data_IF_097387746524
#
_entry.id   IF_097387746524
#
_cell.length_a   1.000
_cell.length_b   1.000
_cell.length_c   1.000
_cell.angle_alpha   90.00
_cell.angle_beta   90.00
_cell.angle_gamma   90.00
#
_symmetry.space_group_name_H-M   'P 1'
#
loop_
_entity.id
_entity.type
_entity.pdbx_description
1 polymer ?
#
# COMPACT_ATOMS: atom_id res chain seq x y z
N UNK A 1 25.25 -16.74 -18.16
CA UNK A 1 24.00 -16.04 -17.15
C UNK A 1 23.80 -15.64 -16.18
N UNK A 2 24.10 -17.12 -15.22
CA UNK A 2 24.84 -16.98 -14.35
C UNK A 2 26.31 -16.54 -14.18
N UNK A 3 26.96 -16.44 -15.28
CA UNK A 3 27.99 -15.73 -15.39
C UNK A 3 27.74 -14.29 -15.82
N UNK A 4 27.31 -13.63 -16.45
CA UNK A 4 26.28 -12.47 -16.68
C UNK A 4 25.90 -11.82 -15.17
N UNK A 5 25.50 -11.93 -14.27
CA UNK A 5 25.06 -12.14 -12.89
C UNK A 5 26.53 -11.86 -12.05
N UNK A 6 27.36 -12.62 -12.47
CA UNK A 6 28.50 -13.13 -11.11
C UNK A 6 29.23 -11.99 -12.25
N UNK A 7 29.30 -11.43 -13.34
CA UNK A 7 30.16 -10.43 -14.08
C UNK A 7 29.47 -9.25 -13.92
N UNK A 8 28.17 -9.16 -13.63
CA UNK A 8 27.75 -7.84 -13.13
C UNK A 8 28.23 -7.54 -12.03
N UNK A 9 28.19 -8.79 -11.02
CA UNK A 9 28.65 -8.41 -9.36
C UNK A 9 30.50 -8.18 -9.60
N UNK A 10 31.10 -8.77 -10.45
CA UNK A 10 32.27 -8.09 -10.66
C UNK A 10 32.56 -6.96 -10.81
N UNK A 11 32.17 -6.63 -12.30
CA UNK A 11 32.15 -5.09 -12.62
C UNK A 11 31.58 -4.26 -11.30
N UNK A 12 30.72 -4.32 -10.53
CA UNK A 12 29.91 -3.79 -9.89
C UNK A 12 30.45 -4.17 -8.52
N UNK A 13 31.64 -5.07 -7.85
CA UNK A 13 32.38 -4.75 -6.94
C UNK A 13 33.41 -4.14 -7.02
N UNK A 14 34.01 -3.53 -8.26
CA UNK A 14 35.11 -2.52 -8.55
C UNK A 14 34.47 -1.22 -8.53
N UNK A 15 33.31 -1.08 -8.37
CA UNK A 15 33.28 0.78 -8.91
C UNK A 15 32.60 1.19 -7.89
N UNK A 16 32.74 2.67 -7.98
CA UNK A 16 32.32 3.52 -6.39
C UNK A 16 30.73 3.28 -6.37
N UNK A 17 30.63 3.31 -4.87
CA UNK A 17 29.33 3.61 -4.11
C UNK A 17 28.43 4.35 -4.99
N UNK A 18 28.30 5.43 -5.19
CA UNK A 18 27.52 6.37 -6.42
C UNK A 18 27.60 5.90 -7.22
N UNK A 19 28.33 5.05 -8.13
CA UNK A 19 28.15 4.44 -9.35
C UNK A 19 27.26 3.20 -9.37
N UNK A 20 27.28 2.48 -7.84
CA UNK A 20 26.78 1.07 -7.65
C UNK A 20 25.16 1.22 -7.92
N UNK A 21 24.76 2.69 -6.64
CA UNK A 21 22.99 3.06 -6.55
C UNK A 21 22.25 3.55 -7.61
N UNK A 22 22.98 3.64 -9.01
CA UNK A 22 22.23 4.06 -10.13
C UNK A 22 22.74 3.03 -10.88
N UNK A 23 23.23 2.39 -11.14
CA UNK A 23 23.46 1.22 -12.43
C UNK A 23 23.06 -0.06 -12.08
N UNK A 24 22.82 -0.59 -10.23
CA UNK A 24 22.17 -1.69 -10.16
C UNK A 24 20.84 -1.72 -10.23
N UNK A 25 20.05 -0.60 -9.64
CA UNK A 25 18.48 -0.51 -10.29
C UNK A 25 17.61 -0.81 -11.87
N UNK A 26 18.54 0.06 -12.53
CA UNK A 26 18.40 -0.56 -13.83
C UNK A 26 18.83 -1.52 -14.38
N UNK A 27 19.96 -1.65 -14.32
CA UNK A 27 20.00 -3.65 -14.33
C UNK A 27 19.09 -4.39 -13.82
N UNK A 28 18.76 -4.74 -12.52
CA UNK A 28 18.21 -5.37 -12.21
C UNK A 28 16.55 -5.55 -12.57
N UNK A 29 16.18 -3.98 -12.76
CA UNK A 29 14.85 -3.75 -13.61
C UNK A 29 14.97 -4.35 -14.96
N UNK A 30 15.72 -4.39 -15.61
CA UNK A 30 15.76 -4.91 -17.26
C UNK A 30 15.86 -6.60 -16.99
N UNK A 31 16.41 -7.16 -16.04
CA UNK A 31 16.68 -8.58 -15.82
C UNK A 31 15.13 -8.89 -15.81
N UNK A 32 14.59 -8.72 -14.91
CA UNK A 32 12.80 -9.05 -14.28
C UNK A 32 12.11 -8.70 -15.37
N UNK A 33 12.51 -7.80 -16.01
CA UNK A 33 11.25 -7.47 -17.61
C UNK A 33 11.53 -8.43 -18.16
N UNK A 34 13.18 -9.04 -19.17
CA UNK A 34 13.10 -9.61 -19.71
C UNK A 34 12.73 -11.38 -19.04
N UNK A 35 12.96 -11.67 -18.53
CA UNK A 35 13.32 -13.09 -17.87
C UNK A 35 12.68 -13.38 -16.66
N UNK A 36 11.02 -12.73 -16.52
CA UNK A 36 10.65 -13.22 -15.47
C UNK A 36 10.43 -14.30 -14.83
N UNK A 37 11.32 -15.66 -14.99
CA UNK A 37 10.81 -17.17 -14.85
C UNK A 37 12.14 -17.73 -14.25
N UNK A 38 13.06 -16.71 -14.66
CA UNK A 38 14.38 -17.25 -14.27
C UNK A 38 14.58 -17.14 -12.61
N UNK A 39 14.54 -18.22 -12.09
CA UNK A 39 14.53 -17.87 -10.43
C UNK A 39 16.17 -17.38 -9.89
N UNK A 40 17.05 -17.31 -10.93
CA UNK A 40 18.08 -17.25 -10.72
C UNK A 40 18.92 -15.81 -10.85
N UNK A 41 17.85 -15.10 -11.33
CA UNK A 41 18.11 -13.37 -11.29
C UNK A 41 17.36 -12.77 -9.92
N UNK A 42 16.01 -13.71 -9.52
CA UNK A 42 15.80 -13.45 -8.24
C UNK A 42 16.70 -13.77 -7.07
N UNK A 43 17.61 -14.50 -6.57
CA UNK A 43 18.84 -14.90 -6.20
C UNK A 43 19.81 -13.54 -5.84
N UNK A 44 19.86 -13.46 -6.98
CA UNK A 44 20.56 -12.23 -7.02
C UNK A 44 20.23 -10.77 -6.97
N UNK A 45 18.96 -10.29 -7.42
CA UNK A 45 18.48 -9.37 -6.83
C UNK A 45 18.36 -9.14 -5.27
N UNK A 46 17.95 -10.28 -4.47
CA UNK A 46 18.26 -9.81 -2.73
C UNK A 46 19.10 -9.29 -2.61
N UNK A 47 20.89 -9.64 -2.87
CA UNK A 47 21.92 -9.22 -2.67
C UNK A 47 22.12 -7.83 -3.19
N UNK A 48 21.59 -7.17 -4.24
CA UNK A 48 21.29 -5.74 -4.62
C UNK A 48 20.64 -5.01 -3.74
N UNK A 49 19.33 -5.62 -3.47
CA UNK A 49 18.75 -4.93 -2.80
C UNK A 49 19.42 -4.87 -0.97
N UNK A 50 19.75 -5.92 -0.14
CA UNK A 50 21.28 -5.49 0.68
C UNK A 50 22.17 -4.93 0.71
N UNK A 51 22.38 -4.52 -0.53
CA UNK A 51 23.45 -3.32 -0.96
C UNK A 51 23.12 -2.49 -0.84
N UNK A 52 22.15 -1.72 -1.52
CA UNK A 52 21.03 -0.57 -1.28
C UNK A 52 20.60 0.02 0.15
N UNK A 53 20.49 -0.81 0.93
CA UNK A 53 19.80 -0.73 2.12
C UNK A 53 20.96 -0.37 3.22
N UNK A 54 22.63 -0.86 2.94
CA UNK A 54 23.50 -0.43 3.55
C UNK A 54 24.70 0.78 2.94
N UNK A 55 23.58 1.14 1.79
CA UNK A 55 24.08 2.42 1.10
C UNK A 55 23.02 3.56 1.75
N UNK A 56 21.98 3.18 2.84
CA UNK A 56 21.07 4.15 3.02
C UNK A 56 19.94 4.63 1.85
N UNK A 57 19.78 3.44 1.20
CA UNK A 57 18.87 3.88 -0.12
C UNK A 57 17.82 3.14 0.19
N UNK A 58 17.16 2.82 1.33
CA UNK A 58 15.89 2.09 1.87
C UNK A 58 14.57 2.28 0.92
N UNK A 59 14.21 3.63 0.69
CA UNK A 59 12.75 3.40 -0.52
C UNK A 59 12.99 2.90 -1.91
N UNK A 60 14.59 3.06 -2.11
CA UNK A 60 14.72 2.95 -3.46
C UNK A 60 14.74 1.05 -3.46
N UNK A 61 15.11 0.40 -2.64
CA UNK A 61 15.50 -0.85 -2.27
C UNK A 61 13.93 -1.04 -2.17
N UNK A 62 13.16 -0.79 -1.23
CA UNK A 62 11.50 -1.19 -1.24
C UNK A 62 10.57 -1.15 -2.92
N UNK A 63 10.79 0.14 -3.45
CA UNK A 63 10.55 0.01 -5.10
C UNK A 63 10.95 -1.06 -5.85
N UNK A 64 12.30 -1.45 -5.56
CA UNK A 64 12.97 -2.57 -6.18
C UNK A 64 12.16 -3.74 -5.90
N UNK A 65 12.01 -4.09 -4.58
CA UNK A 65 11.69 -5.50 -3.71
C UNK A 65 10.30 -5.54 -3.83
N UNK A 66 9.08 -4.87 -3.97
CA UNK A 66 8.18 -4.49 -4.63
C UNK A 66 8.22 -4.97 -6.41
N UNK A 67 9.08 -4.38 -6.90
CA UNK A 67 9.30 -5.22 -9.06
C UNK A 67 9.26 -6.12 -8.35
N UNK A 68 10.03 -6.72 -7.76
CA UNK A 68 10.64 -8.69 -7.39
C UNK A 68 9.82 -9.09 -7.60
N UNK A 69 8.58 -8.66 -6.22
CA UNK A 69 7.26 -9.34 -5.67
C UNK A 69 6.48 -9.55 -7.16
N UNK A 70 5.63 -8.01 -7.41
CA UNK A 70 4.65 -8.23 -8.57
C UNK A 70 5.29 -9.62 -9.96
N UNK A 71 6.70 -8.61 -10.18
CA UNK A 71 7.05 -9.50 -11.50
C UNK A 71 7.16 -11.03 -11.10
N UNK A 72 7.85 -11.96 -9.87
CA UNK A 72 7.45 -13.05 -9.79
C UNK A 72 6.23 -13.75 -9.44
N UNK A 73 5.46 -13.45 -8.50
CA UNK A 73 4.03 -13.43 -8.65
C UNK A 73 3.33 -13.57 -9.84
N UNK A 74 3.28 -12.51 -10.23
CA UNK A 74 2.79 -12.78 -12.19
C UNK A 74 3.08 -13.86 -13.03
N UNK A 75 4.12 -14.05 -12.62
CA UNK A 75 4.63 -15.59 -13.69
C UNK A 75 4.93 -16.36 -12.60
N UNK A 76 4.29 -16.87 -12.24
CA UNK A 76 4.20 -18.35 -11.31
C UNK A 76 5.24 -18.19 -10.00
N UNK A 77 5.86 -17.42 -9.67
CA UNK A 77 7.13 -17.71 -9.30
C UNK A 77 6.81 -17.45 -8.06
N UNK A 78 7.13 -17.95 -6.66
CA UNK A 78 6.78 -17.06 -5.35
C UNK A 78 8.03 -16.50 -4.79
N UNK A 79 7.51 -15.17 -4.96
CA UNK A 79 8.81 -14.35 -4.44
C UNK A 79 8.20 -13.30 -3.24
N UNK A 80 6.93 -14.00 -2.42
CA UNK A 80 6.83 -13.14 -1.38
C UNK A 80 7.89 -12.76 -0.18
N UNK A 81 8.92 -13.42 -0.09
CA UNK A 81 10.25 -13.06 0.25
C UNK A 81 10.37 -11.50 0.03
N UNK A 82 10.43 -11.23 -1.31
CA UNK A 82 10.66 -9.83 -1.54
C UNK A 82 10.02 -8.87 -0.61
N UNK A 83 8.51 -9.19 -0.56
CA UNK A 83 7.39 -8.75 0.29
C UNK A 83 7.79 -8.31 1.62
N UNK A 84 8.34 -9.54 2.44
CA UNK A 84 8.48 -9.59 3.55
C UNK A 84 9.75 -8.72 4.06
N UNK A 85 11.09 -8.93 2.89
CA UNK A 85 11.44 -7.98 3.17
C UNK A 85 12.06 -6.65 3.11
N UNK A 86 10.52 -5.98 2.25
CA UNK A 86 10.58 -4.64 1.82
C UNK A 86 9.78 -4.05 3.51
N UNK A 87 8.81 -5.39 3.92
CA UNK A 87 8.34 -4.86 5.08
C UNK A 87 9.47 -4.42 6.06
N UNK A 88 10.26 -5.70 6.35
CA UNK A 88 11.38 -5.77 7.51
C UNK A 88 12.60 -4.22 7.29
N UNK A 89 12.28 -3.48 5.86
CA UNK A 89 13.06 -2.54 5.73
C UNK A 89 12.32 -1.37 6.29
N UNK A 90 10.68 -0.85 6.23
CA UNK A 90 10.01 -0.22 6.72
C UNK A 90 10.17 -0.04 8.54
N UNK A 91 10.00 -1.61 8.89
CA UNK A 91 10.11 -1.19 10.15
C UNK A 91 11.36 -0.87 10.91
N UNK A 92 12.17 -1.79 10.11
CA UNK A 92 13.63 -1.71 11.36
C UNK A 92 14.62 -0.30 10.43
N UNK A 93 14.31 0.41 8.86
CA UNK A 93 15.22 1.07 8.75
C UNK A 93 14.78 2.22 8.30
N UNK A 94 13.97 2.86 8.46
CA UNK A 94 13.28 4.16 8.20
C UNK A 94 12.96 4.84 9.30
N UNK A 95 13.72 5.88 9.67
CA UNK A 95 13.02 7.01 10.79
C UNK A 95 12.22 7.81 10.26
N UNK A 96 12.41 8.33 9.35
CA UNK A 96 12.11 9.59 8.27
C UNK A 96 10.56 9.46 8.49
N UNK A 97 9.39 10.36 9.02
CA UNK A 97 8.13 10.18 8.91
C UNK A 97 7.53 10.46 7.46
N UNK A 98 7.99 11.36 6.91
CA UNK A 98 7.33 11.45 5.20
C UNK A 98 7.89 10.24 4.59
N UNK A 99 9.23 9.57 4.56
CA UNK A 99 9.59 8.58 4.23
C UNK A 99 8.93 7.13 4.35
N UNK A 100 8.43 6.86 6.01
CA UNK A 100 7.69 5.98 6.26
C UNK A 100 6.42 5.67 5.77
N UNK A 101 5.86 7.22 5.54
CA UNK A 101 4.45 6.94 4.87
C UNK A 101 4.75 6.90 3.39
N UNK A 102 5.47 7.53 2.65
CA UNK A 102 5.58 7.11 1.46
C UNK A 102 5.82 5.45 0.92
N UNK A 103 7.04 4.98 2.03
CA UNK A 103 7.11 3.54 2.01
C UNK A 103 5.98 2.58 2.26
N UNK A 104 5.55 2.81 2.89
CA UNK A 104 4.12 2.00 3.66
C UNK A 104 3.26 2.05 2.44
N UNK A 105 2.43 3.46 1.76
CA UNK A 105 1.85 3.26 0.38
C UNK A 105 2.42 2.77 -0.79
N UNK A 106 3.88 2.26 -0.74
CA UNK A 106 4.19 1.61 -1.57
C UNK A 106 4.05 -0.06 -1.36
N UNK A 107 4.09 -0.46 -0.41
CA UNK A 107 4.07 -1.74 0.46
C UNK A 107 2.41 -2.49 -0.13
N UNK A 108 1.25 -1.36 0.93
CA UNK A 108 -0.14 -1.40 0.93
C UNK A 108 -0.69 -1.72 -1.24
N UNK A 109 0.01 -0.47 -1.73
CA UNK A 109 -0.25 -0.90 -3.29
C UNK A 109 0.34 -2.13 -3.57
N UNK A 110 1.37 -2.80 -3.11
CA UNK A 110 2.11 -3.95 -3.56
C UNK A 110 1.17 -5.08 -3.26
N UNK A 111 0.73 -4.76 -1.63
CA UNK A 111 -0.19 -5.90 -1.24
C UNK A 111 -1.87 -5.94 -1.89
N UNK A 112 -2.33 -4.77 -2.17
CA UNK A 112 -3.35 -4.84 -2.68
C UNK A 112 -3.62 -6.04 -4.58
N UNK A 113 -2.26 -5.12 -5.00
CA UNK A 113 -1.74 -6.22 -6.93
C UNK A 113 -1.55 -7.52 -6.33
N UNK A 114 -0.98 -8.13 -5.31
CA UNK A 114 -0.38 -9.42 -5.08
C UNK A 114 -1.52 -10.95 -5.56
N UNK A 115 -1.17 -11.21 -6.34
CA UNK A 115 -1.99 -12.53 -6.76
C UNK A 115 -1.24 -13.86 -6.15
N UNK A 116 -1.39 -14.01 -4.92
CA UNK A 116 -1.20 -15.31 -4.26
C UNK A 116 -1.98 -16.09 -3.98
N UNK A 117 -1.95 -17.63 -4.31
CA UNK A 117 -3.08 -18.66 -4.07
C UNK A 117 -3.07 -19.44 -3.12
N UNK A 118 -2.09 -19.13 -1.63
CA UNK A 118 -2.37 -19.39 -0.60
C UNK A 118 -2.68 -17.91 0.32
N UNK A 119 -4.23 -18.46 1.04
CA UNK A 119 -5.07 -17.72 1.55
C UNK A 119 -4.32 -17.20 3.00
N UNK A 120 -4.07 -18.40 3.63
CA UNK A 120 -3.34 -17.94 4.67
C UNK A 120 -1.74 -16.97 4.82
N UNK A 121 -1.55 -17.53 3.68
CA UNK A 121 -0.20 -16.53 3.79
C UNK A 121 -0.21 -15.78 3.05
N UNK A 122 -1.42 -15.20 2.71
CA UNK A 122 -1.96 -13.54 2.47
C UNK A 122 -2.22 -12.78 3.32
N UNK A 123 -3.02 -13.54 4.06
CA UNK A 123 -3.63 -13.35 5.46
C UNK A 123 -2.29 -12.43 6.58
N UNK A 124 -1.32 -13.60 6.61
CA UNK A 124 -0.62 -13.26 7.71
C UNK A 124 0.32 -11.88 7.37
N UNK A 125 0.81 -11.53 5.60
CA UNK A 125 1.57 -10.61 5.47
C UNK A 125 0.69 -9.61 5.50
N UNK A 126 -0.73 -9.27 4.90
CA UNK A 126 -1.36 -7.86 4.91
C UNK A 126 -1.69 -7.58 6.63
N UNK A 127 -1.97 -8.93 7.16
CA UNK A 127 -2.14 -8.16 8.72
C UNK A 127 -1.07 -7.51 9.30
N UNK A 128 0.37 -8.37 9.39
CA UNK A 128 1.23 -7.47 9.31
C UNK A 128 1.05 -5.90 8.88
N UNK A 129 1.34 -5.93 7.64
CA UNK A 129 1.06 -4.64 6.91
C UNK A 129 0.10 -3.69 7.50
N UNK A 130 -1.04 -4.10 7.98
CA UNK A 130 -1.96 -3.27 8.25
C UNK A 130 -1.80 -2.64 9.60
N UNK A 131 -0.84 -3.48 10.42
CA UNK A 131 -0.12 -3.35 11.38
C UNK A 131 0.82 -2.22 11.78
N UNK A 132 1.37 -1.93 10.68
CA UNK A 132 2.57 -1.42 10.35
C UNK A 132 1.69 0.13 10.50
N UNK A 133 0.68 0.47 9.77
CA UNK A 133 -0.13 1.78 9.67
C UNK A 133 0.01 2.23 11.12
N UNK A 134 0.03 1.63 12.60
CA UNK A 134 -0.45 2.33 13.44
C UNK A 134 1.23 3.55 14.34
N UNK A 135 2.34 2.34 13.46
CA UNK A 135 3.78 2.98 13.70
C UNK A 135 3.88 4.39 13.13
N UNK A 136 2.74 5.32 12.27
CA UNK A 136 2.90 6.40 11.93
C UNK A 136 2.50 7.72 13.16
N UNK A 137 3.08 8.27 12.97
CA UNK A 137 2.65 9.53 14.18
C UNK A 137 1.87 10.44 14.04
N UNK A 138 1.71 10.97 13.15
CA UNK A 138 0.91 12.26 12.46
C UNK A 138 -0.26 11.44 12.37
N UNK A 139 -1.53 11.96 12.90
CA UNK A 139 -2.90 11.34 12.81
C UNK A 139 -3.42 11.33 11.41
N UNK A 140 -3.30 12.54 11.35
CA UNK A 140 -3.91 12.86 9.98
C UNK A 140 -3.39 11.66 8.55
N UNK A 141 -2.58 11.66 8.59
CA UNK A 141 -1.70 10.38 7.58
C UNK A 141 -1.58 9.17 8.01
N UNK A 142 -1.73 8.91 9.44
CA UNK A 142 -2.43 7.41 10.19
C UNK A 142 -3.64 7.45 9.66
N UNK A 143 -4.80 8.05 9.78
CA UNK A 143 -6.24 7.65 9.11
C UNK A 143 -6.45 7.65 8.12
N UNK A 144 -5.64 8.51 6.98
CA UNK A 144 -5.05 8.19 5.72
C UNK A 144 -4.75 6.65 5.20
N UNK A 145 -3.71 6.19 5.85
CA UNK A 145 -3.03 5.33 6.13
C UNK A 145 -3.92 4.02 6.33
N UNK A 146 -4.38 4.00 7.88
CA UNK A 146 -5.60 3.26 7.94
C UNK A 146 -6.61 2.58 7.08
N UNK A 147 -7.05 3.98 6.53
CA UNK A 147 -7.87 3.60 5.65
C UNK A 147 -7.92 3.39 4.01
N UNK A 148 -6.67 3.55 3.76
CA UNK A 148 -6.11 2.75 2.33
C UNK A 148 -5.79 0.95 2.70
N UNK A 149 -5.31 0.90 3.95
CA UNK A 149 -5.35 -0.70 4.54
C UNK A 149 -6.37 -1.66 4.07
N UNK A 150 -7.66 -0.54 3.95
CA UNK A 150 -9.01 -1.51 3.65
C UNK A 150 -9.19 -1.90 2.84
N UNK A 151 -8.25 -1.49 1.97
CA UNK A 151 -8.31 -2.23 0.21
C UNK A 151 -7.50 -3.37 0.10
N UNK A 152 -6.96 -3.52 0.83
CA UNK A 152 -5.93 -5.31 0.93
C UNK A 152 -7.24 -6.61 1.15
N UNK A 153 -8.39 -5.65 1.75
CA UNK A 153 -9.09 -6.87 1.99
C UNK A 153 -10.47 -6.51 1.32
N UNK A 154 -10.26 -5.86 0.11
CA UNK A 154 -10.99 -5.56 -0.83
C UNK A 154 -10.50 -5.83 -2.43
N UNK A 155 -10.62 -7.19 -2.55
CA UNK A 155 -9.91 -6.95 -3.72
C UNK A 155 -11.12 -7.43 -5.09
N UNK A 156 -10.81 -6.63 -6.15
CA UNK A 156 -11.65 -6.53 -7.14
C UNK A 156 -11.99 -7.73 -8.38
N UNK A 157 -10.95 -8.63 -8.18
CA UNK A 157 -10.84 -9.42 -9.07
C UNK A 157 -11.71 -10.79 -8.84
N UNK A 158 -12.65 -10.66 -8.02
CA UNK A 158 -13.66 -11.93 -7.47
C UNK A 158 -12.57 -13.09 -7.30
N UNK A 159 -11.45 -12.55 -6.22
CA UNK A 159 -10.73 -13.85 -5.33
C UNK A 159 -11.34 -13.72 -4.07
N UNK A 160 -11.11 -15.26 -3.79
CA UNK A 160 -11.39 -15.66 -2.53
C UNK A 160 -10.99 -14.99 -1.21
N UNK A 161 -9.84 -14.35 -0.86
CA UNK A 161 -9.63 -12.90 -0.13
C UNK A 161 -10.31 -11.55 0.11
N UNK A 162 -11.63 -12.05 0.33
CA UNK A 162 -13.00 -11.11 0.49
C UNK A 162 -13.17 -11.15 2.06
N UNK A 163 -12.26 -10.28 3.08
CA UNK A 163 -12.96 -10.16 4.24
C UNK A 163 -13.06 -8.92 4.64
N UNK A 164 -14.90 -8.83 4.66
CA UNK A 164 -15.61 -7.59 4.48
C UNK A 164 -15.13 -7.38 6.06
N UNK A 165 -15.09 -8.14 7.14
CA UNK A 165 -14.81 -7.71 8.64
C UNK A 165 -13.74 -7.33 8.32
N UNK A 166 -12.63 -8.12 8.35
CA UNK A 166 -11.69 -6.43 8.53
C UNK A 166 -11.89 -5.51 7.80
N UNK A 167 -12.20 -5.37 6.40
CA UNK A 167 -12.01 -4.06 5.91
C UNK A 167 -12.81 -2.91 6.75
N UNK A 168 -13.78 -3.63 7.11
CA UNK A 168 -14.87 -2.57 8.36
C UNK A 168 -14.07 -2.17 9.34
N UNK A 169 -13.12 -3.37 10.40
CA UNK A 169 -12.57 -2.66 11.16
C UNK A 169 -11.38 -2.19 11.29
N UNK A 170 -10.87 -2.06 9.99
CA UNK A 170 -9.91 -1.07 9.60
C UNK A 170 -10.33 0.74 9.36
N UNK A 171 -11.47 0.80 8.85
CA UNK A 171 -12.06 1.84 8.50
C UNK A 171 -12.86 1.87 9.56
N UNK A 172 -13.60 1.87 11.00
CA UNK A 172 -13.71 1.81 11.85
C UNK A 172 -12.90 2.19 12.60
N UNK A 173 -11.47 1.81 13.01
CA UNK A 173 -9.99 2.41 13.18
C UNK A 173 -9.96 3.45 12.77
N UNK A 174 -9.40 4.04 11.46
CA UNK A 174 -9.57 4.79 10.72
C UNK A 174 -10.30 6.07 11.62
N UNK A 175 -11.77 5.77 11.33
CA UNK A 175 -13.22 6.48 12.04
C UNK A 175 -12.77 7.16 13.64
N UNK A 176 -12.55 5.94 14.37
CA UNK A 176 -11.85 6.38 15.92
C UNK A 176 -10.65 7.43 15.57
N UNK A 177 -9.62 7.07 15.43
CA UNK A 177 -8.65 7.78 15.05
C UNK A 177 -8.90 9.27 14.43
N UNK A 178 -9.91 9.48 13.60
CA UNK A 178 -10.18 11.02 13.17
C UNK A 178 -10.62 11.76 13.92
N UNK A 179 -11.68 11.09 15.08
CA UNK A 179 -12.40 12.00 15.90
C UNK A 179 -11.83 12.52 16.51
N UNK A 180 -10.04 12.15 16.87
CA UNK A 180 -9.35 12.59 17.61
C UNK A 180 -8.41 13.77 17.10
N UNK A 181 -8.50 13.85 15.92
CA UNK A 181 -8.05 14.76 15.09
C UNK A 181 -8.70 16.51 15.52
N UNK A 182 -7.89 17.75 14.87
CA UNK A 182 -8.73 18.83 14.71
C UNK A 182 -9.15 18.74 13.66
N UNK A 183 -8.24 18.01 12.59
CA UNK A 183 -9.15 18.52 10.80
C UNK A 183 -10.27 17.05 10.78
N UNK A 184 -11.43 17.18 11.73
CA UNK A 184 -12.17 15.54 11.37
C UNK A 184 -12.85 15.37 10.44
N UNK A 185 -13.17 16.43 9.68
CA UNK A 185 -14.33 16.44 8.49
C UNK A 185 -13.38 16.30 7.50
N UNK A 186 -12.47 16.67 7.13
CA UNK A 186 -11.36 16.12 5.79
C UNK A 186 -11.74 14.98 5.96
N UNK A 187 -10.78 14.31 6.97
CA UNK A 187 -10.65 13.17 7.46
C UNK A 187 -11.74 12.28 7.29
N UNK A 188 -13.01 12.76 7.59
CA UNK A 188 -13.81 11.91 7.60
C UNK A 188 -14.61 12.17 6.08
N UNK A 189 -14.98 12.86 5.53
CA UNK A 189 -14.96 12.79 3.88
C UNK A 189 -13.82 12.11 3.59
N UNK A 190 -12.76 11.71 3.40
CA UNK A 190 -11.66 10.40 3.42
C UNK A 190 -12.23 9.21 3.22
N UNK A 191 -12.64 8.71 4.59
CA UNK A 191 -13.51 7.32 5.13
C UNK A 191 -14.48 6.91 4.23
N UNK A 192 -15.44 8.25 3.88
CA UNK A 192 -16.74 8.01 3.39
C UNK A 192 -16.51 7.18 2.33
N UNK A 193 -15.64 8.35 1.32
CA UNK A 193 -14.79 7.64 -0.28
C UNK A 193 -14.71 6.52 0.08
N UNK A 194 -13.77 6.12 0.74
CA UNK A 194 -13.51 4.64 1.02
C UNK A 194 -14.20 3.47 1.30
N UNK A 195 -15.51 3.97 2.20
CA UNK A 195 -16.81 3.36 2.74
C UNK A 195 -17.56 2.80 1.12
N UNK A 196 -17.23 3.70 0.37
CA UNK A 196 -18.43 4.16 -0.88
C UNK A 196 -17.30 2.75 -2.15
N UNK A 197 -16.05 2.85 -2.08
CA UNK A 197 -15.28 1.81 -2.63
C UNK A 197 -15.87 0.77 -2.47
N UNK A 198 -15.26 0.24 -1.25
CA UNK A 198 -16.10 -0.91 -0.42
C UNK A 198 -17.60 -1.28 -1.23
N UNK A 199 -18.46 -0.69 -0.82
CA UNK A 199 -19.90 -0.56 -1.56
C UNK A 199 -19.38 -1.08 -3.24
N UNK A 200 -18.78 -0.50 -3.74
CA UNK A 200 -18.92 -0.57 -5.09
C UNK A 200 -18.22 -1.93 -5.09
N UNK A 201 -17.12 -2.31 -4.61
CA UNK A 201 -16.89 -3.53 -4.43
C UNK A 201 -17.30 -5.02 -3.98
N UNK A 202 -18.64 -4.28 -3.79
CA UNK A 202 -19.73 -5.56 -3.68
C UNK A 202 -20.13 -5.77 -1.97
N UNK A 203 -19.38 -5.04 -0.81
CA UNK A 203 -19.75 -4.62 0.31
C UNK A 203 -20.91 -3.77 0.70
N UNK A 204 -22.12 -4.14 -0.08
CA UNK A 204 -23.20 -3.49 0.12
C UNK A 204 -23.82 -3.19 1.58
N UNK A 205 -23.59 -3.84 2.40
CA UNK A 205 -24.34 -3.83 3.99
C UNK A 205 -23.23 -2.36 4.32
N UNK A 206 -22.20 -1.97 3.49
CA UNK A 206 -21.71 -0.65 4.47
C UNK A 206 -22.29 0.51 4.03
N UNK A 207 -23.63 0.52 3.52
CA UNK A 207 -24.78 1.53 3.16
C UNK A 207 -25.09 2.58 4.18
N UNK A 208 -25.41 1.43 5.40
CA UNK A 208 -25.82 2.13 6.58
C UNK A 208 -24.38 2.91 7.33
N UNK A 209 -23.33 2.60 6.93
CA UNK A 209 -22.35 3.62 7.45
C UNK A 209 -22.18 4.61 7.07
N UNK A 210 -22.02 4.68 5.27
CA UNK A 210 -21.77 5.32 4.31
C UNK A 210 -22.95 6.59 4.41
N UNK A 211 -24.34 6.32 5.13
CA UNK A 211 -25.48 7.72 5.27
C UNK A 211 -25.03 8.03 6.64
N UNK A 212 -24.67 7.00 7.71
CA UNK A 212 -24.30 7.89 8.78
C UNK A 212 -22.94 8.52 8.91
N UNK A 213 -22.44 8.82 8.02
CA UNK A 213 -21.31 9.21 7.85
C UNK A 213 -21.39 10.44 7.13
N UNK A 214 -22.67 10.39 5.78
CA UNK A 214 -22.96 11.61 5.45
C UNK A 214 -23.34 12.72 5.86
N UNK A 215 -24.29 12.26 6.98
CA UNK A 215 -25.41 13.19 7.39
C UNK A 215 -24.44 13.54 9.03
N UNK A 216 -23.41 12.99 9.37
CA UNK A 216 -22.84 13.39 10.19
C UNK A 216 -21.76 14.58 9.54
N UNK A 217 -21.42 14.88 8.64
CA UNK A 217 -20.81 15.12 7.74
C UNK A 217 -21.27 16.44 6.99
N UNK A 218 -22.25 16.04 7.11
CA UNK A 218 -23.63 17.54 6.62
C UNK A 218 -24.20 18.38 7.94
N UNK A 219 -24.06 17.85 8.85
CA UNK A 219 -24.54 18.59 10.20
C UNK A 219 -23.17 19.60 10.54
N UNK A 220 -21.79 19.29 10.28
CA UNK A 220 -20.78 19.49 10.93
C UNK A 220 -19.95 20.29 10.22
N UNK A 221 -20.29 20.36 8.26
CA UNK A 221 -19.70 20.99 7.43
C UNK A 221 -19.91 22.90 7.02
N UNK A 222 -20.99 23.32 7.73
CA UNK A 222 -21.50 24.31 7.68
C UNK A 222 -20.85 24.95 8.77
N UNK A 223 -19.73 24.73 9.61
CA UNK A 223 -18.79 25.32 10.42
C UNK A 223 -17.53 26.40 9.50
N UNK A 224 -17.35 25.36 8.70
CA UNK A 224 -16.10 25.51 7.75
C UNK A 224 -15.79 26.32 6.60
N UNK A 225 -15.27 27.68 6.36
CA UNK A 225 -15.07 28.68 5.37
C UNK A 225 -14.51 28.17 4.06
N UNK A 226 -14.11 26.53 4.17
CA UNK A 226 -12.74 26.32 2.78
C UNK A 226 -14.23 25.51 1.97
N UNK A 227 -14.10 26.78 0.17
CA UNK A 227 -15.00 26.24 -0.45
C UNK A 227 -14.47 25.03 -1.35
N UNK A 228 -13.42 24.54 -1.37
CA UNK A 228 -12.80 23.18 -2.08
C UNK A 228 -13.19 21.58 -1.38
N UNK A 229 -13.48 22.12 -0.20
CA UNK A 229 -13.26 21.13 0.83
C UNK A 229 -15.05 20.28 0.59
N UNK A 230 -15.85 21.97 0.59
CA UNK A 230 -17.47 21.72 0.27
C UNK A 230 -18.03 21.33 -0.67
N UNK A 231 -16.92 21.53 -1.67
CA UNK A 231 -16.93 21.40 -3.45
C UNK A 231 -16.72 19.98 -3.36
N UNK A 232 -15.86 19.38 -2.80
CA UNK A 232 -15.53 17.96 -2.85
C UNK A 232 -16.56 17.21 -2.52
N UNK A 233 -17.25 17.12 -1.03
CA UNK A 233 -18.39 16.73 -0.40
C UNK A 233 -19.40 16.53 -1.14
N UNK A 234 -20.20 17.76 -1.90
CA UNK A 234 -20.92 17.71 -2.48
C UNK A 234 -21.02 16.93 -3.77
N UNK A 235 -19.53 17.06 -4.97
CA UNK A 235 -19.70 16.26 -5.44
C UNK A 235 -19.22 14.29 -5.11
N UNK A 236 -18.96 14.11 -3.88
CA UNK A 236 -18.94 12.90 -3.33
C UNK A 236 -20.70 12.71 -3.05
N UNK A 237 -21.46 13.32 -1.94
CA UNK A 237 -23.19 13.03 -2.29
C UNK A 237 -23.59 13.14 -3.63
N UNK A 238 -23.38 13.91 -4.93
CA UNK A 238 -24.06 13.70 -6.30
C UNK A 238 -23.45 12.03 -6.45
N UNK A 239 -22.47 11.49 -6.59
CA UNK A 239 -22.12 10.44 -6.68
C UNK A 239 -23.21 9.16 -6.03
N UNK A 240 -22.94 8.99 -4.46
CA UNK A 240 -23.81 8.68 -3.62
C UNK A 240 -25.35 8.49 -4.32
N UNK A 241 -25.88 9.31 -4.45
CA UNK A 241 -27.40 9.78 -4.99
C UNK A 241 -27.58 8.88 -6.77
N UNK A 242 -25.95 9.06 -7.55
CA UNK A 242 -26.43 7.59 -8.43
C UNK A 242 -25.98 5.91 -8.85
N UNK A 243 -25.80 6.10 -7.17
CA UNK A 243 -25.45 4.69 -7.12
C UNK A 243 -26.63 3.97 -6.56
N UNK A 244 -27.64 5.15 -6.03
CA UNK A 244 -29.39 4.73 -5.38
C UNK A 244 -29.39 3.72 -4.36
N UNK A 245 -28.21 4.24 -3.41
CA UNK A 245 -27.88 4.32 -1.96
C UNK A 245 -28.94 5.17 -1.22
N UNK A 246 -29.77 3.71 -1.11
CA UNK A 246 -31.56 4.81 -0.10
C UNK A 246 -31.11 4.22 1.52
N UNK A 247 -31.70 5.61 2.30
CA UNK A 247 -32.18 5.36 3.13
C UNK A 247 -32.68 3.47 3.47
#
# INVERSE_FOLDING_TARGET
>A
MVSILREIKGIISIGCNKRKKISLPGLLFKFITIKPCDRKIFVGALDILKLLVKQNEMLLSIRLAIQCTLCGLNNGIDTTSFFEFAASIFENNISNPEEKKEALKYIIACGCSMKINDEEKYTILITAVTKYSQMIEDINSRVNIIALCSALWSKRDGSNYNSKQHCLQCLQKALKDANLSNENIKLFITILNRYITSYVNGYTDFNKYIIQLRDLIQSNIGDISNNSLMQYFKNTCYYINQLDITN
#
